data_IF_365451509277
#
_entry.id   IF_365451509277
#
_cell.length_a   1.000
_cell.length_b   1.000
_cell.length_c   1.000
_cell.angle_alpha   90.00
_cell.angle_beta   90.00
_cell.angle_gamma   90.00
#
_symmetry.space_group_name_H-M   'P 1'
#
loop_
_entity.id
_entity.type
_entity.pdbx_description
1 polymer ?
#
# COMPACT_ATOMS: atom_id res chain seq x y z
N UNK A 1 57.38 -25.61 -20.46
CA UNK A 1 56.78 -24.52 -20.98
C UNK A 1 55.66 -24.63 -21.40
N UNK A 2 54.33 -23.82 -21.52
CA UNK A 2 53.06 -23.33 -21.85
C UNK A 2 52.15 -24.86 -21.83
N UNK A 3 51.23 -24.82 -21.10
CA UNK A 3 50.18 -23.66 -21.08
C UNK A 3 48.80 -23.94 -21.94
N UNK A 4 47.67 -23.30 -21.46
CA UNK A 4 46.22 -23.40 -21.73
C UNK A 4 45.27 -24.70 -21.43
N UNK A 5 44.69 -24.10 -20.28
CA UNK A 5 43.17 -24.45 -20.56
C UNK A 5 41.77 -24.70 -20.44
N UNK A 6 40.98 -24.87 -19.48
CA UNK A 6 39.54 -25.11 -19.53
C UNK A 6 38.71 -25.48 -20.29
N UNK A 7 37.17 -26.50 -20.12
CA UNK A 7 36.56 -26.50 -20.65
C UNK A 7 35.35 -26.27 -19.03
N UNK A 8 34.55 -25.59 -18.77
CA UNK A 8 33.10 -25.50 -18.64
C UNK A 8 32.00 -25.46 -19.41
N UNK A 9 31.20 -26.27 -19.24
CA UNK A 9 29.82 -26.57 -20.00
C UNK A 9 29.27 -25.91 -19.77
N UNK A 10 29.33 -25.01 -21.27
CA UNK A 10 27.88 -23.32 -20.87
C UNK A 10 26.39 -23.95 -21.10
N UNK A 11 25.47 -23.39 -20.46
CA UNK A 11 24.26 -23.30 -20.32
C UNK A 11 23.99 -22.14 -21.65
N UNK A 12 23.35 -22.88 -22.44
CA UNK A 12 22.73 -21.71 -23.58
C UNK A 12 20.85 -21.13 -23.17
N UNK A 13 21.37 -19.89 -23.51
CA UNK A 13 19.96 -19.29 -22.77
C UNK A 13 19.06 -19.32 -24.14
N UNK A 14 18.00 -20.10 -24.21
CA UNK A 14 16.51 -19.45 -24.95
C UNK A 14 16.12 -18.33 -25.24
N UNK A 15 16.21 -17.66 -25.57
CA UNK A 15 15.55 -16.08 -25.80
C UNK A 15 14.84 -16.23 -26.38
N UNK A 16 12.87 -16.47 -26.07
CA UNK A 16 12.21 -15.99 -27.50
C UNK A 16 10.48 -15.77 -26.41
N UNK A 17 9.86 -14.85 -26.65
CA UNK A 17 8.85 -14.78 -26.62
C UNK A 17 8.69 -14.30 -24.83
N UNK A 18 8.60 -12.87 -25.06
CA UNK A 18 7.79 -12.35 -23.75
C UNK A 18 7.31 -10.74 -24.61
N UNK A 19 6.97 -10.61 -25.30
CA UNK A 19 6.77 -9.38 -25.53
C UNK A 19 5.32 -8.98 -26.32
N UNK A 20 4.36 -9.17 -25.35
CA UNK A 20 3.04 -8.55 -25.24
C UNK A 20 3.56 -7.29 -24.70
N UNK A 21 3.50 -6.16 -24.99
CA UNK A 21 3.24 -4.63 -24.68
C UNK A 21 1.60 -4.32 -24.89
N UNK A 22 0.83 -4.60 -23.52
CA UNK A 22 -0.23 -4.85 -23.28
C UNK A 22 0.19 -2.78 -23.41
N UNK A 23 -0.46 -2.27 -24.85
CA UNK A 23 -0.44 -0.74 -24.43
C UNK A 23 -2.23 -0.29 -23.31
N UNK A 24 -1.97 -0.53 -22.25
CA UNK A 24 -3.28 0.41 -21.47
C UNK A 24 -4.06 1.33 -22.59
N UNK A 25 -5.44 1.08 -23.25
CA UNK A 25 -5.43 1.65 -24.36
C UNK A 25 -6.37 3.19 -23.70
N UNK A 26 -6.16 3.98 -24.93
CA UNK A 26 -5.95 5.76 -25.31
C UNK A 26 -7.76 5.51 -23.69
N UNK A 27 -7.84 6.08 -23.12
CA UNK A 27 -9.67 6.55 -22.63
C UNK A 27 -10.35 6.84 -23.83
N UNK A 28 -11.19 6.19 -24.19
CA UNK A 28 -12.11 6.48 -25.04
C UNK A 28 -12.61 7.58 -23.93
N UNK A 29 -13.65 8.80 -24.68
CA UNK A 29 -14.23 9.44 -23.79
C UNK A 29 -15.44 9.30 -22.83
N UNK A 30 -14.97 10.02 -21.95
CA UNK A 30 -15.87 9.52 -20.46
C UNK A 30 -17.07 9.78 -20.97
N UNK A 31 -17.66 7.88 -21.11
CA UNK A 31 -18.98 7.55 -20.84
C UNK A 31 -20.05 7.71 -19.41
N UNK A 32 -20.49 9.56 -19.41
CA UNK A 32 -21.51 9.23 -18.39
C UNK A 32 -21.27 11.09 -17.72
N UNK A 33 -22.51 11.84 -18.76
CA UNK A 33 -22.44 13.19 -18.80
C UNK A 33 -23.06 13.16 -17.45
N UNK A 34 -22.71 13.43 -16.23
CA UNK A 34 -23.99 14.10 -15.37
C UNK A 34 -24.58 15.36 -15.87
N UNK A 35 -25.56 15.55 -15.15
CA UNK A 35 -26.54 16.75 -15.96
C UNK A 35 -26.59 18.05 -15.24
N UNK A 36 -26.52 19.12 -16.26
CA UNK A 36 -25.87 20.65 -15.79
C UNK A 36 -27.36 21.41 -15.18
N UNK A 37 -26.50 21.51 -14.37
CA UNK A 37 -27.49 23.05 -13.57
C UNK A 37 -27.58 24.20 -13.98
N UNK A 38 -28.19 24.81 -14.91
CA UNK A 38 -28.40 25.87 -15.56
C UNK A 38 -28.16 27.24 -14.65
N UNK A 39 -27.15 27.83 -14.86
CA UNK A 39 -26.72 29.85 -14.22
C UNK A 39 -27.68 30.40 -15.00
N UNK A 40 -27.95 31.44 -14.16
CA UNK A 40 -28.27 33.02 -14.76
C UNK A 40 -26.84 33.92 -14.31
N UNK A 41 -27.35 34.53 -15.66
CA UNK A 41 -26.45 35.67 -16.02
C UNK A 41 -25.96 37.16 -15.21
N UNK A 42 -25.16 38.20 -15.10
CA UNK A 42 -24.77 39.50 -14.92
C UNK A 42 -23.44 39.08 -14.37
N UNK A 43 -22.29 39.90 -14.39
CA UNK A 43 -22.29 41.21 -15.86
C UNK A 43 -20.61 41.69 -15.53
N UNK A 44 -20.24 43.01 -16.73
CA UNK A 44 -19.31 43.10 -16.83
C UNK A 44 -18.77 44.00 -15.85
N UNK A 45 -17.23 44.47 -15.77
CA UNK A 45 -16.40 45.53 -15.39
C UNK A 45 -14.90 45.80 -15.76
N UNK A 46 -14.52 46.15 -16.85
CA UNK A 46 -13.14 46.69 -17.53
C UNK A 46 -12.41 47.77 -16.31
N UNK A 47 -10.71 46.94 -16.12
CA UNK A 47 -9.97 48.22 -15.75
C UNK A 47 -8.82 47.56 -16.14
N UNK A 48 -8.21 48.84 -16.65
CA UNK A 48 -6.73 49.35 -17.77
C UNK A 48 -5.17 49.40 -16.80
N UNK A 49 -4.41 48.85 -17.61
CA UNK A 49 -2.95 48.75 -17.41
C UNK A 49 -2.73 50.29 -17.34
N UNK A 50 -1.72 50.34 -16.50
CA UNK A 50 -0.28 51.45 -16.95
C UNK A 50 0.77 50.77 -16.13
N UNK A 51 2.04 51.27 -17.12
CA UNK A 51 3.35 50.66 -17.60
C UNK A 51 4.32 51.90 -16.46
N UNK A 52 5.48 52.05 -15.60
CA UNK A 52 6.24 53.14 -16.18
C UNK A 52 7.73 52.17 -15.84
N UNK A 53 8.57 52.79 -16.15
CA UNK A 53 10.21 52.14 -16.12
C UNK A 53 10.81 52.75 -15.20
N UNK A 54 12.19 51.89 -14.91
CA UNK A 54 13.22 52.60 -14.04
C UNK A 54 13.87 51.72 -13.98
N UNK A 55 15.10 52.34 -14.22
CA UNK A 55 16.85 51.45 -14.57
C UNK A 55 17.52 51.16 -13.31
N UNK A 56 18.46 50.17 -13.56
CA UNK A 56 19.64 49.55 -13.54
C UNK A 56 20.70 50.37 -12.29
N UNK A 57 21.38 49.44 -11.54
CA UNK A 57 22.56 49.85 -11.20
C UNK A 57 23.23 47.80 -10.73
N UNK A 58 24.43 47.55 -11.25
CA UNK A 58 25.16 46.46 -11.92
C UNK A 58 25.85 46.53 -10.11
N UNK A 59 25.73 45.06 -9.66
CA UNK A 59 26.59 44.82 -8.71
C UNK A 59 26.97 42.84 -9.43
N UNK A 60 27.96 42.29 -9.47
CA UNK A 60 29.18 41.42 -9.41
C UNK A 60 29.06 40.98 -8.16
N UNK A 61 28.71 39.44 -7.69
CA UNK A 61 29.55 38.97 -6.49
C UNK A 61 29.26 36.98 -7.30
N UNK A 62 29.89 36.88 -7.54
CA UNK A 62 29.84 35.17 -7.93
C UNK A 62 29.51 33.94 -6.87
N UNK A 63 28.41 33.50 -7.32
CA UNK A 63 27.53 32.39 -6.91
C UNK A 63 27.35 31.24 -7.46
N UNK A 64 27.72 30.10 -7.45
CA UNK A 64 27.49 28.64 -7.31
C UNK A 64 26.50 28.67 -8.12
N UNK A 65 26.33 28.44 -9.39
CA UNK A 65 24.82 28.49 -10.27
C UNK A 65 24.27 26.73 -9.74
N UNK A 66 23.25 26.64 -9.33
CA UNK A 66 22.30 25.37 -8.85
C UNK A 66 21.66 26.08 -10.16
N UNK A 67 21.36 24.98 -11.49
CA UNK A 67 20.39 25.14 -12.05
C UNK A 67 19.23 25.03 -11.58
N UNK A 68 18.00 25.78 -11.40
CA UNK A 68 16.75 25.30 -11.38
C UNK A 68 16.39 25.72 -12.45
N UNK A 69 16.01 24.30 -13.01
CA UNK A 69 15.67 24.17 -14.36
C UNK A 69 14.18 24.40 -14.02
N UNK A 70 13.60 25.54 -14.75
CA UNK A 70 12.37 26.52 -15.34
C UNK A 70 11.58 25.34 -15.93
N UNK A 71 11.96 24.49 -15.98
CA UNK A 71 10.71 23.39 -17.08
C UNK A 71 9.48 22.90 -16.02
N UNK A 72 8.54 23.18 -16.63
CA UNK A 72 7.48 22.82 -15.72
C UNK A 72 7.04 21.29 -14.95
N UNK A 73 7.95 20.42 -15.36
CA UNK A 73 7.53 19.20 -15.70
C UNK A 73 8.84 18.45 -14.76
N UNK A 74 8.49 18.06 -13.23
CA UNK A 74 8.83 16.87 -12.52
C UNK A 74 9.45 15.71 -13.76
N UNK A 75 10.90 15.77 -14.30
CA UNK A 75 11.84 14.54 -14.25
C UNK A 75 11.52 13.71 -13.41
N UNK A 76 10.21 12.61 -14.40
CA UNK A 76 9.47 11.30 -13.50
C UNK A 76 10.52 10.35 -14.27
N UNK A 77 11.63 9.48 -13.40
CA UNK A 77 12.22 8.92 -14.33
C UNK A 77 11.59 7.55 -15.02
N UNK A 78 11.78 7.46 -16.06
CA UNK A 78 11.18 6.33 -17.14
C UNK A 78 11.47 4.68 -17.06
N UNK A 79 12.40 4.84 -15.75
CA UNK A 79 12.67 3.38 -15.19
C UNK A 79 13.18 3.49 -13.97
N UNK A 80 12.80 2.38 -12.53
CA UNK A 80 13.07 2.38 -11.44
C UNK A 80 14.78 2.20 -11.14
N UNK A 81 15.78 2.80 -10.56
CA UNK A 81 16.43 2.56 -10.21
C UNK A 81 16.90 1.06 -9.80
N UNK A 82 17.67 0.70 -9.25
CA UNK A 82 18.57 -0.07 -8.90
C UNK A 82 17.62 -0.73 -7.24
N UNK A 83 17.63 -1.41 -7.07
CA UNK A 83 16.72 -1.53 -5.47
C UNK A 83 17.56 -1.51 -4.58
N UNK A 84 17.28 -0.91 -3.73
CA UNK A 84 18.06 -0.39 -2.32
C UNK A 84 18.62 -1.54 -1.49
N UNK A 85 19.28 -1.91 -0.81
CA UNK A 85 19.63 -3.14 -0.32
C UNK A 85 19.12 -3.51 0.99
N UNK A 86 18.38 -4.99 0.51
CA UNK A 86 17.65 -5.70 1.62
C UNK A 86 18.29 -5.10 2.91
N UNK A 87 17.16 -5.36 3.72
CA UNK A 87 17.50 -4.98 5.18
C UNK A 87 17.69 -6.50 5.83
N UNK A 88 18.22 -6.04 7.07
CA UNK A 88 18.50 -7.32 8.12
C UNK A 88 17.59 -8.36 8.24
N UNK A 89 17.59 -9.23 9.01
CA UNK A 89 16.41 -10.44 9.25
C UNK A 89 15.64 -9.98 10.34
N UNK A 90 14.23 -9.42 10.58
CA UNK A 90 13.48 -9.16 11.13
C UNK A 90 13.14 -7.70 11.27
N UNK A 91 13.71 -7.21 10.09
CA UNK A 91 13.90 -5.47 10.11
C UNK A 91 12.78 -4.80 9.12
N UNK A 92 11.52 -4.66 9.34
CA UNK A 92 10.97 -3.86 8.44
C UNK A 92 11.05 -2.60 7.94
N UNK A 93 10.95 -2.75 6.53
CA UNK A 93 10.91 -1.34 5.77
C UNK A 93 9.55 -0.98 5.88
N UNK A 94 9.90 0.77 5.93
CA UNK A 94 8.41 1.71 5.43
C UNK A 94 8.81 3.02 4.81
N UNK A 95 8.70 2.89 3.52
CA UNK A 95 8.71 4.30 2.59
C UNK A 95 7.88 5.66 3.21
N UNK A 96 8.58 6.84 3.12
CA UNK A 96 7.40 7.80 2.84
C UNK A 96 8.06 8.66 2.44
N UNK A 97 7.26 9.75 2.11
CA UNK A 97 7.16 10.74 1.04
C UNK A 97 6.90 12.48 1.25
N UNK A 98 6.87 12.57 2.58
CA UNK A 98 7.21 13.56 3.12
C UNK A 98 7.93 14.68 2.78
N UNK A 99 8.57 14.34 2.10
CA UNK A 99 9.80 15.27 1.96
C UNK A 99 9.14 16.24 0.04
N UNK A 100 8.45 16.09 0.13
CA UNK A 100 7.35 16.83 -1.18
C UNK A 100 6.47 17.32 0.11
N UNK A 101 6.68 19.20 -0.21
CA UNK A 101 6.07 20.20 1.12
C UNK A 101 4.85 20.77 -0.35
N UNK A 102 3.83 19.93 -0.14
CA UNK A 102 2.09 20.08 -0.58
C UNK A 102 1.98 21.41 -0.04
N UNK A 103 1.67 22.26 -0.75
CA UNK A 103 0.98 23.59 -0.20
C UNK A 103 -0.31 23.37 -0.21
N UNK A 104 -1.09 23.45 1.27
CA UNK A 104 -2.51 23.72 1.14
C UNK A 104 -2.70 25.03 1.81
N UNK A 105 -4.05 25.53 1.00
CA UNK A 105 -4.56 26.41 1.67
C UNK A 105 -4.70 26.39 3.46
N UNK A 106 -4.71 27.40 4.31
CA UNK A 106 -5.33 27.63 5.33
C UNK A 106 -6.71 26.55 5.78
N UNK A 107 -6.70 26.47 6.49
CA UNK A 107 -7.91 25.61 6.77
C UNK A 107 -8.27 24.40 5.55
N UNK A 108 -7.39 24.20 5.12
CA UNK A 108 -8.07 22.59 4.38
C UNK A 108 -8.00 21.49 4.70
N UNK A 109 -9.12 20.95 4.39
CA UNK A 109 -9.51 19.68 5.40
C UNK A 109 -8.73 18.71 5.99
N UNK A 110 -8.06 18.37 4.86
CA UNK A 110 -6.88 17.27 4.33
C UNK A 110 -5.59 17.76 5.23
N UNK A 111 -5.43 16.84 6.28
CA UNK A 111 -4.35 17.16 7.31
C UNK A 111 -2.88 16.71 7.02
N UNK A 112 -2.46 17.64 6.18
CA UNK A 112 -1.30 16.70 5.36
C UNK A 112 0.13 16.68 6.36
N UNK A 113 0.27 17.31 7.46
CA UNK A 113 1.06 17.27 8.00
C UNK A 113 1.11 15.64 8.86
N UNK A 114 0.16 15.18 8.82
CA UNK A 114 -0.18 13.88 9.04
C UNK A 114 0.84 12.59 8.69
N UNK A 115 1.79 12.98 7.89
CA UNK A 115 2.85 12.11 7.39
C UNK A 115 4.15 12.12 7.52
N UNK A 116 4.32 13.61 7.89
CA UNK A 116 5.26 14.06 8.64
C UNK A 116 5.64 13.93 10.23
N UNK A 117 4.28 14.37 10.69
CA UNK A 117 4.26 13.74 12.33
C UNK A 117 4.31 12.56 12.53
N UNK A 118 3.63 11.05 11.68
CA UNK A 118 3.71 9.84 11.77
C UNK A 118 5.40 9.47 11.56
N UNK A 119 6.01 10.09 10.98
CA UNK A 119 7.36 9.41 10.41
C UNK A 119 8.19 10.21 11.29
N UNK A 120 7.86 11.43 12.02
CA UNK A 120 8.82 11.44 12.86
C UNK A 120 8.30 10.89 14.32
N UNK A 121 7.44 10.71 14.83
CA UNK A 121 6.60 10.07 15.91
C UNK A 121 7.77 8.52 16.01
N UNK A 122 7.60 7.63 14.72
CA UNK A 122 8.53 6.28 14.49
C UNK A 122 10.06 7.07 14.68
N UNK A 123 10.36 7.81 14.51
CA UNK A 123 11.75 7.67 14.36
C UNK A 123 12.63 8.36 15.57
N UNK A 124 11.67 8.55 16.41
CA UNK A 124 11.77 9.42 17.62
C UNK A 124 11.82 8.21 19.00
N UNK A 125 11.07 6.93 18.61
CA UNK A 125 10.70 5.73 19.20
C UNK A 125 12.02 4.92 19.18
N UNK A 126 12.91 4.79 20.05
CA UNK A 126 13.97 4.44 20.28
C UNK A 126 13.71 2.38 19.96
N UNK A 127 12.88 2.37 20.58
CA UNK A 127 12.43 1.08 20.89
C UNK A 127 12.52 0.22 18.99
N UNK A 128 12.09 1.11 18.23
CA UNK A 128 11.90 0.52 16.97
C UNK A 128 13.57 0.30 16.39
N UNK A 129 14.60 0.55 17.22
CA UNK A 129 15.70 0.64 16.62
C UNK A 129 16.20 -0.93 16.01
N UNK A 130 17.01 -1.10 15.37
CA UNK A 130 17.52 -2.35 14.67
C UNK A 130 15.88 -3.05 14.39
N UNK A 131 14.61 -2.41 14.28
CA UNK A 131 13.41 -4.06 14.00
C UNK A 131 12.65 -2.65 12.97
N UNK A 132 12.76 -1.03 12.36
CA UNK A 132 12.29 -0.97 11.32
C UNK A 132 13.46 0.30 10.98
N UNK A 133 13.13 0.35 9.62
CA UNK A 133 14.10 1.09 8.42
C UNK A 133 12.63 2.41 7.47
N UNK A 134 13.40 3.73 8.14
CA UNK A 134 12.40 4.39 7.06
C UNK A 134 13.19 4.90 5.74
N UNK A 135 12.96 4.97 4.74
CA UNK A 135 13.39 4.95 3.49
C UNK A 135 12.38 6.20 2.49
N UNK A 136 13.17 7.27 2.08
CA UNK A 136 11.91 8.50 1.13
C UNK A 136 12.04 7.26 -0.28
N UNK A 137 10.58 7.76 -0.78
CA UNK A 137 9.96 7.02 -1.58
C UNK A 137 10.39 7.75 -3.17
N UNK A 138 11.33 6.97 -3.65
CA UNK A 138 11.55 7.11 -5.08
C UNK A 138 10.35 7.07 -5.93
N UNK A 139 10.23 8.16 -7.06
CA UNK A 139 8.33 8.72 -7.99
C UNK A 139 8.51 7.01 -8.88
N UNK A 140 7.51 6.74 -8.52
CA UNK A 140 6.90 5.60 -9.65
C UNK A 140 7.07 5.98 -11.00
N UNK A 141 7.57 4.46 -11.52
CA UNK A 141 8.14 5.02 -13.35
C UNK A 141 6.52 5.17 -13.98
N UNK A 142 6.62 6.12 -14.94
CA UNK A 142 5.55 6.23 -15.35
C UNK A 142 4.83 5.19 -16.17
N UNK A 143 5.64 4.13 -16.33
CA UNK A 143 4.97 2.74 -17.48
C UNK A 143 4.03 1.87 -16.16
N UNK A 144 4.95 1.79 -14.91
CA UNK A 144 4.24 1.67 -13.94
C UNK A 144 2.70 2.14 -13.31
N UNK A 145 2.79 3.24 -13.21
CA UNK A 145 1.87 3.98 -13.19
C UNK A 145 0.42 3.76 -14.22
N UNK A 146 1.14 3.78 -15.55
CA UNK A 146 0.29 3.66 -16.77
C UNK A 146 -0.44 2.07 -16.56
N UNK A 147 0.08 0.60 -15.65
CA UNK A 147 -0.77 -0.13 -15.76
C UNK A 147 -1.96 -0.19 -15.17
N UNK A 148 -2.27 0.81 -14.21
CA UNK A 148 -3.89 1.39 -13.93
C UNK A 148 -4.13 2.39 -14.55
N UNK A 149 -3.57 3.26 -14.83
CA UNK A 149 -4.17 4.89 -14.99
C UNK A 149 -4.33 4.73 -16.54
N UNK A 150 -4.89 5.58 -17.06
CA UNK A 150 -4.83 5.72 -18.32
C UNK A 150 -4.35 6.91 -19.09
N UNK A 151 -2.93 6.87 -19.93
CA UNK A 151 -1.80 7.23 -19.89
C UNK A 151 -2.41 8.97 -19.88
N UNK A 152 -3.35 9.13 -20.64
CA UNK A 152 -3.89 10.71 -20.74
C UNK A 152 -3.85 11.53 -19.55
N UNK A 153 -4.74 10.51 -18.57
CA UNK A 153 -4.86 11.09 -17.25
C UNK A 153 -3.84 11.32 -16.51
N UNK A 154 -2.89 10.79 -16.83
CA UNK A 154 -1.56 10.82 -15.45
C UNK A 154 -0.93 11.66 -16.81
N UNK A 155 -0.71 11.64 -18.05
CA UNK A 155 -0.03 13.01 -18.59
C UNK A 155 -0.54 14.51 -18.00
N UNK A 156 -1.88 14.42 -18.33
CA UNK A 156 -2.81 15.74 -18.02
C UNK A 156 -2.37 16.42 -16.37
N UNK A 157 -2.23 15.28 -15.35
CA UNK A 157 -1.87 15.90 -13.74
C UNK A 157 -0.25 16.14 -13.98
N UNK A 158 0.64 15.34 -14.48
CA UNK A 158 1.83 15.80 -14.25
C UNK A 158 2.09 17.11 -15.27
N UNK A 159 1.70 17.27 -16.18
CA UNK A 159 2.14 18.73 -17.26
C UNK A 159 1.11 20.05 -16.43
N UNK A 160 0.24 19.85 -15.29
CA UNK A 160 -0.56 20.91 -15.23
C UNK A 160 -1.73 21.03 -16.34
N UNK A 161 -2.18 20.06 -16.99
CA UNK A 161 -3.58 20.48 -18.01
C UNK A 161 -4.65 19.66 -17.37
N UNK A 162 -4.62 19.65 -16.10
CA UNK A 162 -6.00 19.01 -15.89
C UNK A 162 -6.82 20.30 -15.68
N UNK A 163 -8.40 20.01 -16.11
CA UNK A 163 -9.20 21.04 -16.50
C UNK A 163 -9.71 21.22 -14.21
N UNK A 164 -10.07 22.45 -14.05
CA UNK A 164 -10.79 22.35 -12.90
C UNK A 164 -11.95 21.73 -12.10
N UNK A 165 -12.77 20.75 -12.87
CA UNK A 165 -13.55 20.40 -12.31
C UNK A 165 -12.75 18.72 -12.04
N UNK A 166 -11.76 18.42 -12.63
CA UNK A 166 -10.70 17.34 -12.61
C UNK A 166 -10.09 17.14 -11.17
N UNK A 167 -9.56 18.77 -11.01
CA UNK A 167 -8.79 19.09 -9.69
C UNK A 167 -10.06 19.08 -8.38
N UNK A 168 -11.03 19.70 -8.63
CA UNK A 168 -11.68 19.71 -7.76
C UNK A 168 -12.18 18.36 -6.87
N UNK A 169 -12.04 17.35 -7.99
CA UNK A 169 -12.93 15.50 -8.01
C UNK A 169 -11.68 15.13 -6.67
N UNK A 170 -10.48 15.35 -7.30
CA UNK A 170 -9.31 15.19 -6.61
C UNK A 170 -9.28 15.73 -5.22
N UNK A 171 -9.62 16.96 -5.33
CA UNK A 171 -9.55 17.52 -3.62
C UNK A 171 -8.34 18.25 -3.17
N UNK A 172 -7.32 18.25 -4.26
CA UNK A 172 -5.99 19.23 -4.00
C UNK A 172 -6.22 20.26 -5.03
N UNK A 173 -5.40 22.02 -4.85
CA UNK A 173 -4.40 22.16 -5.88
C UNK A 173 -3.76 21.95 -6.18
N UNK A 174 -3.28 22.19 -7.26
CA UNK A 174 -2.32 21.42 -8.39
C UNK A 174 -1.12 22.14 -7.86
N UNK A 175 0.02 21.44 -7.76
CA UNK A 175 1.41 22.15 -7.42
C UNK A 175 2.45 20.92 -7.97
N UNK A 176 3.60 21.03 -8.01
CA UNK A 176 5.16 20.33 -8.49
C UNK A 176 5.30 19.68 -7.47
N UNK A 177 4.62 20.31 -5.90
CA UNK A 177 5.14 19.58 -4.92
C UNK A 177 3.97 18.11 -4.88
N UNK A 178 2.44 18.42 -5.00
CA UNK A 178 1.75 17.69 -4.87
C UNK A 178 1.94 16.43 -6.32
N UNK A 179 2.48 16.63 -7.57
CA UNK A 179 2.91 16.03 -8.41
C UNK A 179 3.79 14.95 -8.19
N UNK A 180 4.96 15.40 -7.16
CA UNK A 180 6.32 14.63 -6.51
C UNK A 180 5.57 13.78 -5.77
N UNK A 181 5.04 14.08 -4.73
CA UNK A 181 4.56 13.32 -4.04
C UNK A 181 3.08 12.28 -4.26
N UNK A 182 2.77 12.28 -5.17
CA UNK A 182 1.53 11.44 -5.87
C UNK A 182 2.54 10.53 -6.63
N UNK A 183 3.77 10.71 -7.34
CA UNK A 183 4.15 9.43 -8.17
C UNK A 183 5.29 8.93 -6.86
N UNK A 184 5.50 9.86 -5.95
CA UNK A 184 6.76 8.77 -4.58
C UNK A 184 5.66 8.03 -3.31
N UNK A 185 4.27 8.86 -3.93
CA UNK A 185 3.54 7.68 -2.75
C UNK A 185 3.09 6.33 -3.63
N UNK A 186 3.02 6.23 -5.08
CA UNK A 186 3.11 4.99 -5.46
C UNK A 186 4.31 4.00 -5.82
N UNK A 187 5.25 5.02 -5.87
CA UNK A 187 6.61 4.09 -6.27
C UNK A 187 6.61 3.12 -4.42
N UNK A 188 7.11 4.13 -3.57
CA UNK A 188 6.68 3.67 -1.97
C UNK A 188 5.95 2.40 -1.90
N UNK A 189 4.78 2.45 -2.42
CA UNK A 189 4.24 1.01 -2.19
C UNK A 189 4.61 0.22 -3.33
N UNK A 190 5.01 0.59 -4.22
CA UNK A 190 5.31 -0.31 -5.73
C UNK A 190 7.26 -1.35 -4.57
N UNK A 191 8.04 -0.02 -4.14
CA UNK A 191 8.69 -0.65 -3.74
C UNK A 191 8.87 -1.21 -2.77
N UNK A 192 7.77 -1.62 -1.69
CA UNK A 192 7.58 -2.02 -0.27
C UNK A 192 7.03 -3.58 -0.88
N UNK A 193 6.37 -3.79 -2.19
CA UNK A 193 5.99 -4.66 -2.99
C UNK A 193 7.27 -5.90 -3.37
N UNK A 194 8.21 -4.82 -3.99
CA UNK A 194 9.14 -5.86 -4.53
C UNK A 194 10.04 -6.37 -3.57
N UNK A 195 9.71 -5.32 -2.75
CA UNK A 195 11.32 -5.88 -1.01
C UNK A 195 10.13 -7.13 -0.26
N UNK A 196 8.87 -6.97 -0.01
CA UNK A 196 8.61 -8.63 0.25
C UNK A 196 8.69 -9.63 -0.55
N UNK A 197 8.19 -9.21 -1.72
CA UNK A 197 8.08 -10.81 -3.01
C UNK A 197 9.78 -11.13 -3.11
N UNK A 198 10.69 -10.17 -2.85
CA UNK A 198 12.30 -10.69 -3.51
C UNK A 198 12.28 -11.62 -2.13
N UNK A 199 12.13 -11.29 -1.27
CA UNK A 199 12.78 -12.06 0.50
C UNK A 199 11.44 -13.23 0.93
N UNK A 200 10.25 -13.06 -0.64
CA UNK A 200 9.68 -14.07 -0.53
C UNK A 200 8.35 -14.16 0.84
N UNK A 201 8.54 -13.16 1.95
CA UNK A 201 7.66 -13.46 3.24
C UNK A 201 8.05 -12.24 3.97
N UNK A 202 7.19 -11.70 4.76
CA UNK A 202 7.98 -10.29 5.51
C UNK A 202 6.74 -9.33 5.54
N UNK A 203 7.10 -8.11 6.09
CA UNK A 203 5.92 -6.90 5.98
C UNK A 203 7.24 -5.49 6.13
N UNK A 204 6.70 -5.11 4.76
CA UNK A 204 7.04 -3.55 4.39
C UNK A 204 5.59 -2.56 4.03
N UNK A 205 6.13 -1.47 4.36
CA UNK A 205 4.83 -0.85 4.07
C UNK A 205 5.27 1.11 3.62
N UNK A 206 3.87 1.83 3.73
CA UNK A 206 4.32 2.74 2.54
C UNK A 206 3.03 3.90 3.57
N UNK A 207 4.13 5.04 4.27
CA UNK A 207 3.36 5.88 5.02
C UNK A 207 2.84 6.89 4.22
N UNK A 208 3.34 6.91 3.13
CA UNK A 208 2.02 7.72 1.86
C UNK A 208 0.95 7.06 1.61
N UNK A 209 1.17 5.94 1.12
CA UNK A 209 0.61 5.07 0.37
C UNK A 209 -1.09 5.13 0.97
N UNK A 210 -1.80 3.75 0.01
CA UNK A 210 -3.36 3.90 0.38
C UNK A 210 -4.32 4.90 0.02
N UNK A 211 -3.99 5.19 -1.43
CA UNK A 211 -4.66 6.05 -2.06
C UNK A 211 -5.96 5.33 -2.39
N UNK A 212 -6.94 4.65 -2.46
CA UNK A 212 -7.93 3.59 -2.77
C UNK A 212 -9.70 4.35 -4.15
N UNK A 213 -8.95 5.64 -3.88
CA UNK A 213 -10.46 6.12 -4.66
C UNK A 213 -10.19 6.35 -6.04
N UNK A 214 -9.09 6.09 -6.20
CA UNK A 214 -8.74 6.86 -7.54
C UNK A 214 -8.64 5.90 -8.60
N UNK A 215 -9.34 6.18 -9.46
CA UNK A 215 -10.29 5.53 -10.42
C UNK A 215 -9.27 5.16 -12.39
N UNK A 216 -9.60 4.52 -12.61
CA UNK A 216 -8.22 4.41 -14.46
C UNK A 216 -8.25 5.67 -14.85
N UNK A 217 -9.30 6.73 -14.54
CA UNK A 217 -9.26 7.83 -15.73
C UNK A 217 -9.41 9.07 -14.82
N UNK A 218 -9.88 8.80 -13.74
CA UNK A 218 -9.55 9.97 -12.78
C UNK A 218 -9.26 9.93 -11.33
N UNK A 219 -8.94 10.78 -10.68
CA UNK A 219 -8.72 11.14 -9.12
C UNK A 219 -10.06 11.39 -8.21
N UNK A 220 -10.24 10.56 -7.34
CA UNK A 220 -11.49 11.12 -6.49
C UNK A 220 -11.21 11.09 -4.87
N UNK A 221 -11.24 11.73 -4.22
CA UNK A 221 -11.90 11.54 -2.75
C UNK A 221 -10.15 11.54 -2.22
N UNK A 222 -9.27 12.64 -2.95
CA UNK A 222 -7.66 12.98 -1.93
C UNK A 222 -6.96 11.93 -2.64
N UNK A 223 -7.66 10.87 -3.46
CA UNK A 223 -6.69 9.88 -4.21
C UNK A 223 -6.34 10.54 -5.95
N UNK A 224 -5.44 10.37 -6.17
CA UNK A 224 -4.37 11.23 -7.17
C UNK A 224 -4.31 9.55 -7.76
N UNK A 225 -3.91 9.03 -7.56
CA UNK A 225 -3.32 7.56 -8.33
C UNK A 225 -3.68 6.43 -7.08
N UNK A 226 -4.13 5.40 -7.78
CA UNK A 226 -4.23 4.39 -6.93
C UNK A 226 -3.60 3.36 -6.41
N UNK A 227 -2.26 3.52 -5.98
CA UNK A 227 -1.16 3.38 -5.28
C UNK A 227 -0.77 1.58 -5.67
N UNK A 228 -2.21 1.08 -4.63
CA UNK A 228 -2.59 -0.12 -4.25
C UNK A 228 -2.91 -0.94 -5.48
N UNK A 229 -3.47 -0.04 -5.94
CA UNK A 229 -4.01 -1.27 -7.58
C UNK A 229 -2.40 -1.29 -8.38
N UNK A 230 -1.89 0.18 -8.69
CA UNK A 230 -0.24 -0.24 -9.18
C UNK A 230 0.86 -0.75 -8.87
N UNK A 231 0.72 -1.14 -7.68
CA UNK A 231 1.75 -2.24 -6.59
C UNK A 231 0.81 -3.91 -7.14
N UNK A 232 0.17 -3.91 -7.15
CA UNK A 232 -0.97 -5.27 -7.50
C UNK A 232 -0.78 -5.73 -9.55
N UNK A 233 -0.99 -4.93 -10.52
CA UNK A 233 -0.32 -4.49 -11.21
C UNK A 233 1.33 -4.79 -11.27
N UNK A 234 1.64 -4.29 -10.94
CA UNK A 234 3.03 -4.70 -11.07
C UNK A 234 3.31 -5.92 -10.31
N UNK A 235 3.31 -5.97 -9.61
CA UNK A 235 3.25 -7.98 -8.88
C UNK A 235 2.72 -8.70 -9.63
N UNK A 236 2.00 -8.81 -10.36
CA UNK A 236 1.06 -9.61 -11.69
C UNK A 236 1.87 -10.01 -12.68
N UNK A 237 2.45 -8.34 -13.37
CA UNK A 237 3.71 -8.03 -14.25
C UNK A 237 5.08 -9.16 -14.21
N UNK A 238 5.59 -8.86 -13.07
CA UNK A 238 6.66 -9.04 -12.54
C UNK A 238 7.28 -10.34 -11.99
N UNK A 239 6.39 -10.72 -11.18
CA UNK A 239 6.66 -12.27 -10.01
C UNK A 239 5.45 -13.21 -10.95
N UNK A 240 4.53 -12.25 -11.68
CA UNK A 240 3.78 -13.49 -12.38
C UNK A 240 2.86 -14.26 -11.30
N UNK A 241 2.25 -13.34 -10.52
CA UNK A 241 1.23 -13.83 -8.96
C UNK A 241 0.20 -14.29 -9.71
N UNK A 242 -0.86 -15.27 -9.24
CA UNK A 242 -1.83 -15.88 -9.84
C UNK A 242 -2.69 -15.11 -8.48
N UNK A 243 -2.99 -14.63 -7.53
CA UNK A 243 -3.59 -14.36 -6.44
C UNK A 243 -3.00 -13.82 -5.69
N UNK A 244 -3.55 -12.67 -5.41
CA UNK A 244 -3.32 -11.38 -4.33
C UNK A 244 -4.92 -10.96 -3.63
N UNK A 245 -4.50 -10.64 -3.11
CA UNK A 245 -5.35 -10.09 -1.96
C UNK A 245 -5.38 -8.86 -1.29
N UNK A 246 -6.19 -7.70 -1.59
CA UNK A 246 -6.80 -6.42 -1.40
C UNK A 246 -7.06 -6.24 -0.05
N UNK A 247 -6.98 -6.22 1.27
CA UNK A 247 -7.35 -6.55 2.30
C UNK A 247 -7.21 -4.67 2.25
N UNK A 248 -8.89 -4.20 2.06
CA UNK A 248 -9.18 -2.54 2.16
C UNK A 248 -9.80 -2.37 3.58
N UNK A 249 -9.10 -1.84 4.83
CA UNK A 249 -9.92 -1.47 6.46
C UNK A 249 -10.26 0.36 6.60
N UNK A 250 -10.36 0.82 5.86
CA UNK A 250 -10.62 2.26 5.43
C UNK A 250 -11.86 2.12 6.14
N UNK A 251 -12.35 3.53 6.75
CA UNK A 251 -13.80 3.73 6.85
C UNK A 251 -14.26 4.07 5.57
N UNK A 252 -14.03 4.36 4.72
CA UNK A 252 -14.48 4.90 3.24
C UNK A 252 -14.38 3.34 2.21
N UNK A 253 -15.18 3.49 1.55
CA UNK A 253 -15.46 2.09 0.83
C UNK A 253 -13.88 2.04 -0.08
N UNK A 254 -13.13 1.46 -0.57
CA UNK A 254 -12.51 1.63 -1.67
C UNK A 254 -12.75 1.32 -2.93
N UNK A 255 -13.93 2.48 -3.89
CA UNK A 255 -14.54 2.23 -4.71
C UNK A 255 -13.63 2.17 -5.74
N UNK A 256 -12.31 2.93 -5.88
CA UNK A 256 -11.30 3.21 -6.87
C UNK A 256 -10.57 2.18 -7.44
N UNK A 257 -10.36 1.05 -6.23
CA UNK A 257 -9.50 -0.28 -6.44
C UNK A 257 -10.81 -1.60 -7.02
N UNK A 258 -11.61 -1.68 -6.48
CA UNK A 258 -13.31 -2.27 -6.70
C UNK A 258 -13.26 -1.99 -8.24
N UNK A 259 -13.44 -1.10 -8.60
CA UNK A 259 -13.74 -0.39 -10.49
C UNK A 259 -12.77 -1.11 -10.95
N UNK A 260 -11.13 -0.96 -10.55
CA UNK A 260 -10.20 -1.18 -11.13
C UNK A 260 -9.79 -2.86 -11.40
N UNK A 261 -10.29 -3.59 -10.32
CA UNK A 261 -9.93 -4.54 -10.42
C UNK A 261 -11.24 -5.76 -11.23
N UNK A 262 -12.81 -5.40 -11.01
CA UNK A 262 -13.78 -5.84 -11.60
C UNK A 262 -13.66 -6.84 -12.60
N UNK A 263 -12.66 -6.93 -13.70
CA UNK A 263 -12.72 -8.08 -14.13
C UNK A 263 -11.29 -8.45 -14.45
N UNK A 264 -10.57 -8.66 -12.83
CA UNK A 264 -9.12 -8.99 -12.58
C UNK A 264 -9.34 -10.26 -11.55
N UNK A 265 -9.69 -11.65 -12.37
CA UNK A 265 -9.85 -12.57 -11.43
C UNK A 265 -8.61 -13.13 -10.13
N UNK A 266 -7.38 -12.63 -10.80
CA UNK A 266 -6.15 -12.72 -9.88
C UNK A 266 -6.10 -11.76 -8.71
N UNK A 267 -7.05 -10.86 -8.31
CA UNK A 267 -7.13 -9.86 -7.18
C UNK A 267 -8.43 -10.19 -6.80
N UNK A 268 -8.31 -10.49 -5.45
CA UNK A 268 -9.67 -10.48 -4.40
C UNK A 268 -9.25 -9.35 -3.24
N UNK A 269 -10.51 -8.05 -3.88
CA UNK A 269 -11.04 -6.96 -2.80
C UNK A 269 -11.99 -7.24 -2.12
N UNK A 270 -11.58 -7.19 -1.19
CA UNK A 270 -12.12 -7.11 0.66
C UNK A 270 -12.27 -5.91 1.11
N UNK A 271 -13.56 -5.58 1.82
CA UNK A 271 -13.70 -3.95 2.06
C UNK A 271 -14.77 -4.51 3.43
N UNK A 272 -14.41 -3.78 4.39
CA UNK A 272 -15.00 -3.84 6.06
C UNK A 272 -14.91 -1.82 6.20
N UNK A 273 -16.48 -1.35 5.85
CA UNK A 273 -16.30 0.33 5.30
C UNK A 273 -17.75 0.15 6.71
N UNK A 274 -17.35 1.92 6.65
CA UNK A 274 -19.14 2.21 6.94
C UNK A 274 -19.92 2.63 5.93
N UNK A 275 -21.31 1.98 6.12
CA UNK A 275 -22.13 1.68 4.83
C UNK A 275 -22.90 3.02 4.93
N UNK A 276 -23.17 4.29 5.64
CA UNK A 276 -23.36 4.65 5.19
C UNK A 276 -21.68 6.43 5.46
N UNK A 277 -21.13 5.65 5.35
CA UNK A 277 -19.76 7.25 4.67
C UNK A 277 -20.04 7.11 3.11
N UNK A 278 -19.38 8.42 2.34
CA UNK A 278 -18.73 8.44 1.39
C UNK A 278 -17.77 7.24 0.88
N UNK A 279 -17.85 6.72 -0.47
CA UNK A 279 -18.81 7.39 -1.43
C UNK A 279 -19.86 6.67 -2.43
N UNK A 280 -21.25 7.00 -1.51
CA UNK A 280 -22.07 6.95 -1.63
C UNK A 280 -22.45 6.94 -3.41
N UNK A 281 -22.55 7.66 -4.09
CA UNK A 281 -22.48 7.74 -5.44
C UNK A 281 -21.35 7.29 -6.63
N UNK A 282 -20.06 6.65 -6.15
CA UNK A 282 -19.57 6.10 -6.27
C UNK A 282 -19.07 4.59 -5.98
N UNK A 283 -19.48 4.36 -5.36
CA UNK A 283 -19.56 3.17 -4.66
C UNK A 283 -19.58 2.38 -5.56
N UNK A 284 -18.64 0.95 -5.78
CA UNK A 284 -18.06 -0.03 -6.70
C UNK A 284 -19.21 -1.26 -5.31
N UNK A 285 -19.00 -2.32 -6.47
CA UNK A 285 -18.72 -3.69 -5.97
C UNK A 285 -17.21 -4.34 -5.71
N UNK A 286 -16.75 -4.56 -4.42
CA UNK A 286 -15.72 -5.70 -4.43
C UNK A 286 -16.16 -7.05 -4.86
N UNK A 287 -15.18 -7.70 -4.51
CA UNK A 287 -15.80 -9.63 -4.41
C UNK A 287 -16.02 -9.61 -3.35
N UNK A 288 -16.06 -8.98 -1.77
CA UNK A 288 -16.77 -8.93 -0.98
C UNK A 288 -16.51 -7.87 0.18
N UNK A 289 -18.10 -6.74 -0.15
CA UNK A 289 -18.45 -5.64 0.79
C UNK A 289 -18.58 -6.05 2.52
N UNK A 290 -18.33 -5.34 3.20
CA UNK A 290 -19.01 -5.96 4.80
C UNK A 290 -19.15 -4.03 4.84
N UNK A 291 -20.40 -3.87 4.54
CA UNK A 291 -21.00 -2.48 5.38
C UNK A 291 -20.97 -2.39 6.58
N UNK A 292 -20.91 -1.53 7.42
CA UNK A 292 -21.08 -1.59 8.77
C UNK A 292 -22.13 -0.44 9.09
N UNK A 293 -22.86 -0.37 10.14
CA UNK A 293 -23.20 0.76 10.44
C UNK A 293 -22.73 1.91 11.41
N UNK A 294 -23.43 3.02 11.35
CA UNK A 294 -22.61 4.18 12.22
C UNK A 294 -22.46 3.21 13.43
N UNK A 295 -21.78 3.99 14.34
CA UNK A 295 -20.64 3.75 15.86
C UNK A 295 -20.37 2.30 15.79
N UNK A 296 -20.37 1.55 14.81
CA UNK A 296 -19.26 0.18 14.99
C UNK A 296 -18.34 0.29 15.70
N UNK A 297 -18.31 -0.60 17.13
CA UNK A 297 -17.14 -0.19 17.94
C UNK A 297 -16.55 -1.61 17.88
N UNK A 298 -15.52 -1.80 18.95
CA UNK A 298 -14.25 -2.73 18.55
C UNK A 298 -14.55 -4.55 18.84
N UNK A 299 -15.68 -4.75 19.60
CA UNK A 299 -16.00 -6.21 19.55
C UNK A 299 -16.55 -6.41 18.15
N UNK A 300 -17.64 -6.04 17.99
CA UNK A 300 -18.39 -6.30 16.38
C UNK A 300 -17.45 -6.46 15.03
N UNK A 301 -16.58 -4.93 14.97
CA UNK A 301 -15.82 -4.79 13.95
C UNK A 301 -15.04 -6.23 14.39
N UNK A 302 -14.25 -6.44 15.11
CA UNK A 302 -12.89 -7.44 15.47
C UNK A 302 -13.69 -8.84 15.26
N UNK A 303 -14.55 -9.19 15.73
CA UNK A 303 -15.23 -10.26 15.74
C UNK A 303 -15.53 -10.67 14.11
N UNK A 304 -15.78 -9.50 13.38
CA UNK A 304 -16.51 -9.54 11.85
C UNK A 304 -14.76 -9.91 11.51
N UNK A 305 -13.77 -9.36 11.64
CA UNK A 305 -12.81 -9.62 10.66
C UNK A 305 -11.53 -10.93 11.29
N UNK A 306 -12.51 -11.37 12.33
CA UNK A 306 -11.37 -12.82 13.03
C UNK A 306 -12.20 -13.78 12.20
N UNK A 307 -13.67 -13.89 11.81
CA UNK A 307 -14.22 -14.48 10.98
C UNK A 307 -14.09 -14.53 9.88
N UNK A 308 -13.10 -13.61 8.70
CA UNK A 308 -13.20 -13.53 7.44
C UNK A 308 -12.19 -13.73 7.24
N UNK A 309 -10.85 -13.55 8.14
CA UNK A 309 -9.58 -13.39 7.68
C UNK A 309 -9.46 -14.58 7.24
N UNK A 310 -9.25 -15.84 8.30
CA UNK A 310 -9.23 -17.60 7.76
C UNK A 310 -9.82 -17.75 6.58
N UNK A 311 -10.91 -17.47 5.86
CA UNK A 311 -11.48 -18.02 4.90
C UNK A 311 -10.95 -17.27 3.80
N UNK A 312 -10.74 -15.72 3.77
CA UNK A 312 -10.02 -15.44 2.77
C UNK A 312 -9.02 -15.89 2.08
N UNK A 313 -7.79 -16.68 3.03
CA UNK A 313 -6.98 -17.35 3.06
C UNK A 313 -7.02 -18.31 2.92
N UNK A 314 -8.06 -19.44 3.23
CA UNK A 314 -8.52 -20.61 2.91
C UNK A 314 -8.81 -20.65 1.19
N UNK A 315 -9.68 -19.83 0.77
CA UNK A 315 -10.37 -19.53 -0.41
C UNK A 315 -9.51 -19.40 -1.32
N UNK A 316 -8.94 -18.01 -1.30
CA UNK A 316 -8.17 -17.43 -2.25
C UNK A 316 -6.71 -17.64 -2.21
N UNK A 317 -5.70 -18.34 -1.04
CA UNK A 317 -4.73 -18.53 -1.24
C UNK A 317 -3.76 -17.66 -1.67
N UNK A 318 -4.31 -16.05 -1.41
CA UNK A 318 -2.86 -15.13 -1.69
C UNK A 318 -1.69 -15.35 -1.64
N UNK A 319 -0.83 -15.06 -2.50
CA UNK A 319 0.25 -14.99 -2.52
C UNK A 319 0.99 -13.47 -2.02
N UNK A 320 0.37 -12.51 -2.05
CA UNK A 320 0.41 -11.17 -1.95
C UNK A 320 -0.68 -10.80 -0.88
N UNK A 321 -0.31 -9.88 0.02
CA UNK A 321 -1.46 -9.03 0.65
C UNK A 321 -0.77 -7.55 0.60
N UNK A 322 -2.28 -7.05 -0.05
CA UNK A 322 -2.01 -5.23 0.20
C UNK A 322 -3.05 -4.60 1.14
N UNK A 323 -2.37 -4.59 2.24
CA UNK A 323 -3.15 -3.79 3.40
C UNK A 323 -3.39 -2.46 3.70
N UNK A 324 -4.78 -2.13 3.25
CA UNK A 324 -4.94 -0.21 3.76
C UNK A 324 -5.33 -0.44 5.18
N UNK A 325 -4.27 0.41 6.16
CA UNK A 325 -4.53 0.05 7.41
C UNK A 325 -4.71 1.62 7.62
N UNK A 326 -6.08 1.89 6.95
CA UNK A 326 -6.57 3.39 7.10
C UNK A 326 -7.26 3.75 8.87
N UNK A 327 -6.85 4.55 9.63
CA UNK A 327 -7.43 5.07 10.83
C UNK A 327 -8.32 5.95 11.18
N UNK A 328 -9.03 6.23 9.78
CA UNK A 328 -10.26 7.23 9.86
C UNK A 328 -11.56 5.98 10.37
N UNK A 329 -11.75 5.16 10.88
CA UNK A 329 -13.14 4.41 11.45
C UNK A 329 -12.39 4.75 12.66
N UNK A 330 -11.53 5.16 13.42
CA UNK A 330 -11.33 5.84 14.83
C UNK A 330 -12.56 6.64 15.03
N UNK A 331 -13.10 6.36 16.49
CA UNK A 331 -13.99 7.27 17.06
C UNK A 331 -13.72 8.57 17.24
N UNK A 332 -14.52 9.79 16.61
CA UNK A 332 -13.65 10.95 16.66
C UNK A 332 -13.41 11.75 15.47
N UNK A 333 -12.97 10.63 14.48
CA UNK A 333 -12.58 11.03 13.38
C UNK A 333 -13.32 12.15 12.39
N UNK A 334 -13.15 12.69 11.72
CA UNK A 334 -13.80 13.67 11.40
C UNK A 334 -14.46 13.48 10.04
N UNK A 335 -14.24 12.32 9.35
CA UNK A 335 -14.89 11.48 8.20
C UNK A 335 -15.55 10.74 8.40
N UNK A 336 -15.05 9.60 9.66
CA UNK A 336 -15.64 8.22 9.54
C UNK A 336 -16.56 8.89 10.18
N UNK A 337 -17.88 7.61 10.21
CA UNK A 337 -19.07 7.45 11.20
C UNK A 337 -18.70 5.86 11.85
N UNK A 338 -17.49 5.24 12.41
CA UNK A 338 -17.40 4.38 12.71
C UNK A 338 -16.91 4.46 14.43
N UNK A 339 -16.90 3.30 15.08
CA UNK A 339 -16.83 3.71 16.94
C UNK A 339 -15.34 3.14 17.20
N UNK A 340 -14.67 2.75 16.68
CA UNK A 340 -13.17 1.94 16.74
C UNK A 340 -12.20 3.24 17.78
N UNK A 341 -12.36 2.33 18.77
CA UNK A 341 -11.52 2.99 19.61
C UNK A 341 -9.78 2.71 19.34
N UNK A 342 -8.39 3.62 19.37
CA UNK A 342 -7.17 3.26 19.16
C UNK A 342 -6.52 2.09 19.82
N UNK A 343 -7.84 1.30 21.04
CA UNK A 343 -7.26 -0.23 21.04
C UNK A 343 -7.78 -0.94 20.23
N UNK A 344 -8.56 -0.78 19.52
CA UNK A 344 -9.43 -1.53 18.60
C UNK A 344 -8.75 -1.47 17.35
N UNK A 345 -8.37 -0.50 16.86
CA UNK A 345 -7.25 -0.48 15.10
C UNK A 345 -6.10 -1.47 15.75
N UNK A 346 -5.57 -1.03 17.00
CA UNK A 346 -4.20 -1.76 17.31
C UNK A 346 -4.84 -3.32 17.42
N UNK A 347 -5.48 -3.89 17.66
CA UNK A 347 -5.77 -5.43 17.67
C UNK A 347 -6.36 -5.69 16.24
N UNK A 348 -7.11 -4.67 15.50
CA UNK A 348 -7.39 -4.75 14.23
C UNK A 348 -6.23 -5.43 13.11
N UNK A 349 -4.89 -3.94 13.45
CA UNK A 349 -3.84 -4.56 12.86
C UNK A 349 -2.94 -5.70 13.20
N UNK A 350 -2.69 -5.67 14.36
CA UNK A 350 -1.94 -6.78 15.02
C UNK A 350 -3.13 -8.33 14.27
N UNK A 351 -4.35 -8.20 14.12
CA UNK A 351 -4.94 -9.37 13.42
C UNK A 351 -4.27 -9.82 12.44
N UNK A 352 -4.51 -8.97 11.34
CA UNK A 352 -3.71 -8.89 9.79
C UNK A 352 -2.05 -9.34 9.91
N UNK A 353 -1.38 -8.57 10.41
CA UNK A 353 -0.24 -8.83 10.92
C UNK A 353 0.37 -10.62 11.07
N UNK A 354 -0.45 -11.06 12.07
CA UNK A 354 -0.51 -12.27 12.90
C UNK A 354 -0.67 -13.07 11.52
N UNK A 355 -1.83 -12.79 10.97
CA UNK A 355 -2.32 -13.84 10.35
C UNK A 355 -1.74 -14.28 8.99
N UNK A 356 -0.85 -13.28 8.62
CA UNK A 356 0.08 -12.97 7.19
C UNK A 356 1.19 -13.74 7.38
N UNK A 357 1.88 -13.15 8.41
CA UNK A 357 2.86 -14.01 9.02
C UNK A 357 3.11 -15.57 9.26
N UNK A 358 2.20 -15.76 10.31
CA UNK A 358 1.34 -17.43 9.97
C UNK A 358 1.25 -18.05 8.73
N UNK A 359 0.64 -17.37 8.08
CA UNK A 359 0.46 -18.26 6.71
C UNK A 359 1.34 -17.97 6.35
N UNK A 360 2.30 -17.05 6.17
CA UNK A 360 4.31 -17.14 5.45
C UNK A 360 3.51 -16.09 4.06
N UNK A 361 2.40 -15.49 4.32
CA UNK A 361 2.09 -14.77 3.07
C UNK A 361 3.00 -12.74 3.09
N UNK A 362 3.49 -12.53 2.23
CA UNK A 362 4.13 -11.39 1.92
C UNK A 362 3.30 -9.92 2.12
N UNK A 363 3.25 -8.97 3.19
CA UNK A 363 2.34 -8.64 3.42
C UNK A 363 2.73 -7.08 3.08
N UNK A 364 1.80 -5.87 2.78
CA UNK A 364 3.03 -4.58 2.07
C UNK A 364 1.70 -4.04 3.19
N UNK A 365 1.44 -2.97 3.50
CA UNK A 365 1.00 -1.96 4.30
C UNK A 365 1.18 -0.59 4.11
N UNK A 366 0.15 0.18 3.94
CA UNK A 366 -0.44 1.44 3.36
C UNK A 366 -1.00 2.13 4.27
N UNK A 367 -1.04 3.40 4.63
CA UNK A 367 -1.15 4.49 5.93
C UNK A 367 -2.40 4.51 6.27
N UNK A 368 -3.35 5.25 4.85
CA UNK A 368 -4.83 5.42 4.16
C UNK A 368 -4.99 6.46 5.15
N UNK A 369 -6.69 6.34 5.25
CA UNK A 369 -7.07 7.72 5.77
C UNK A 369 -7.04 8.01 7.32
N UNK A 370 -7.47 9.25 7.60
CA UNK A 370 -7.42 9.51 9.36
C UNK A 370 -7.11 11.03 9.40
N UNK A 371 -8.12 11.52 10.12
CA UNK A 371 -8.47 12.95 9.78
C UNK A 371 -9.12 13.77 11.52
N UNK A 372 -8.59 13.21 12.17
CA UNK A 372 -9.32 13.35 13.74
C UNK A 372 -8.98 14.97 14.08
N UNK A 373 -9.66 15.55 14.72
CA UNK A 373 -9.07 17.20 15.30
C UNK A 373 -9.15 17.10 16.75
N UNK A 374 -8.15 17.17 17.76
CA UNK A 374 -6.68 17.65 17.23
C UNK A 374 -6.20 16.36 15.88
N UNK A 375 -5.34 16.99 15.52
CA UNK A 375 -4.80 15.85 14.39
C UNK A 375 -4.07 14.02 15.67
N UNK A 376 -3.63 14.61 16.75
CA UNK A 376 -2.72 13.88 17.36
C UNK A 376 -3.18 12.32 17.38
N UNK A 377 -4.29 11.98 17.30
CA UNK A 377 -4.94 10.64 17.39
C UNK A 377 -5.13 10.07 16.28
N UNK A 378 -5.43 10.71 15.46
CA UNK A 378 -4.89 9.97 13.80
C UNK A 378 -3.18 10.18 13.79
N UNK A 379 -2.31 10.67 14.62
CA UNK A 379 -0.72 10.22 14.43
C UNK A 379 -0.53 9.41 15.03
N UNK A 380 -1.42 9.27 16.17
CA UNK A 380 -0.63 8.26 17.20
C UNK A 380 -1.11 6.78 16.74
N UNK A 381 -2.54 6.65 16.05
CA UNK A 381 -3.16 5.68 15.27
C UNK A 381 -2.23 4.97 13.96
N UNK A 382 -2.24 5.70 13.04
CA UNK A 382 -1.25 5.34 12.24
C UNK A 382 0.53 5.40 12.73
N UNK A 383 0.55 5.65 13.76
CA UNK A 383 2.22 5.46 14.53
C UNK A 383 2.29 4.15 14.58
N UNK A 384 1.11 3.84 15.89
CA UNK A 384 0.98 2.44 15.73
C UNK A 384 0.49 0.99 14.50
N UNK A 385 0.34 1.88 13.55
CA UNK A 385 0.30 0.73 12.42
C UNK A 385 1.94 0.26 12.18
N UNK A 386 2.26 1.31 11.87
CA UNK A 386 4.02 0.70 11.64
C UNK A 386 4.74 0.14 12.88
N UNK A 387 4.92 0.44 13.74
CA UNK A 387 5.52 0.70 15.34
C UNK A 387 5.08 -1.30 15.41
N UNK A 388 3.58 -1.52 15.52
CA UNK A 388 3.57 -3.20 15.94
C UNK A 388 3.46 -3.67 14.69
N UNK A 389 3.40 -3.45 13.29
CA UNK A 389 4.38 -4.58 12.25
C UNK A 389 5.40 -4.69 12.37
N UNK A 390 6.47 -3.86 12.72
CA UNK A 390 7.33 -3.70 13.07
C UNK A 390 8.07 -4.70 14.56
N UNK A 391 7.48 -4.51 15.43
CA UNK A 391 7.60 -5.56 16.66
C UNK A 391 7.25 -6.95 15.99
N UNK A 392 5.88 -7.23 15.18
CA UNK A 392 5.67 -8.28 14.67
C UNK A 392 6.73 -9.41 14.39
N UNK A 393 6.95 -8.80 12.97
CA UNK A 393 8.04 -9.15 11.97
C UNK A 393 9.10 -9.56 12.48
N UNK A 394 9.86 -8.43 13.84
CA UNK A 394 11.00 -8.72 14.86
C UNK A 394 10.97 -10.08 15.43
N UNK A 395 9.77 -10.18 15.82
CA UNK A 395 9.53 -11.23 17.11
C UNK A 395 9.19 -12.45 16.15
N UNK A 396 8.76 -12.54 14.91
CA UNK A 396 8.02 -13.66 14.38
C UNK A 396 9.80 -14.17 13.98
N UNK A 397 10.10 -13.31 13.32
CA UNK A 397 11.89 -13.85 12.81
C UNK A 397 12.69 -14.35 13.81
N UNK A 398 13.42 -13.77 15.09
CA UNK A 398 13.56 -14.23 16.42
C UNK A 398 13.08 -15.43 16.57
N UNK A 399 11.71 -16.22 16.44
CA UNK A 399 11.25 -17.00 17.01
C UNK A 399 11.79 -18.35 15.73
N UNK A 400 11.73 -17.72 14.53
CA UNK A 400 11.47 -18.48 13.33
C UNK A 400 13.60 -18.86 13.62
N UNK A 401 14.27 -18.50 14.06
CA UNK A 401 15.90 -18.63 14.25
C UNK A 401 16.18 -19.55 15.38
N UNK A 402 15.01 -19.42 16.50
CA UNK A 402 14.94 -20.38 17.36
C UNK A 402 14.82 -22.26 17.32
N UNK A 403 13.30 -21.84 16.68
CA UNK A 403 12.94 -22.87 15.93
C UNK A 403 13.96 -24.06 15.27
N UNK A 404 15.00 -23.05 14.35
CA UNK A 404 15.92 -23.44 13.26
C UNK A 404 17.13 -24.46 14.36
N UNK A 405 17.39 -23.24 15.42
CA UNK A 405 18.52 -23.39 15.87
C UNK A 405 18.59 -25.15 17.47
N UNK A 406 16.64 -24.87 17.73
CA UNK A 406 16.52 -25.98 18.50
C UNK A 406 16.82 -27.52 18.04
N UNK A 407 15.86 -27.17 16.60
CA UNK A 407 16.30 -28.67 15.75
C UNK A 407 17.55 -29.25 15.24
N UNK A 408 18.54 -28.27 15.37
CA UNK A 408 20.07 -28.56 15.29
C UNK A 408 20.73 -28.71 16.01
N UNK A 409 20.07 -29.12 17.35
CA UNK A 409 20.75 -29.95 18.79
C UNK A 409 19.98 -31.31 19.15
N UNK A 410 19.85 -32.03 18.03
CA UNK A 410 19.43 -33.54 18.91
C UNK A 410 20.80 -33.81 19.26
N UNK A 411 20.96 -34.10 20.46
CA UNK A 411 22.00 -34.92 20.86
C UNK A 411 22.33 -36.47 20.61
N UNK A 412 23.91 -36.40 19.86
CA UNK A 412 23.91 -37.42 19.38
C UNK A 412 24.44 -38.88 20.10
N UNK A 413 23.48 -39.41 20.20
CA UNK A 413 22.55 -40.41 20.98
C UNK A 413 23.77 -41.69 20.06
N UNK A 414 24.61 -41.90 21.08
CA UNK A 414 25.22 -42.97 21.70
C UNK A 414 24.40 -44.19 22.30
N UNK A 415 23.77 -45.26 21.30
CA UNK A 415 23.66 -46.44 21.76
C UNK A 415 23.04 -47.45 20.35
N UNK A 416 24.28 -48.14 20.84
CA UNK A 416 24.20 -49.73 21.57
C UNK A 416 23.38 -50.59 21.04
N UNK A 417 24.38 -51.73 20.30
CA UNK A 417 22.69 -53.20 19.84
C UNK A 417 22.14 -53.19 21.31
N UNK A 418 20.79 -52.81 20.43
CA UNK A 418 19.98 -54.25 20.99
C UNK A 418 18.95 -55.10 19.82
N UNK A 419 19.38 -56.14 19.29
CA UNK A 419 18.49 -56.77 18.70
C UNK A 419 17.26 -57.34 19.27
N UNK A 420 16.10 -57.40 19.15
CA UNK A 420 15.14 -58.58 19.30
C UNK A 420 13.98 -58.11 19.98
N UNK A 421 12.95 -57.37 19.39
CA UNK A 421 11.93 -58.07 19.83
C UNK A 421 10.62 -57.40 18.94
N UNK A 422 10.07 -57.70 17.77
CA UNK A 422 8.72 -57.76 16.90
C UNK A 422 7.84 -58.10 18.03
N UNK A 423 6.61 -57.87 16.96
CA UNK A 423 5.05 -58.26 17.82
C UNK A 423 4.72 -58.04 18.93
N UNK A 424 4.40 -56.87 19.11
CA UNK A 424 3.19 -56.65 20.08
C UNK A 424 2.48 -55.08 20.00
N UNK A 425 2.19 -54.58 18.93
CA UNK A 425 1.32 -53.44 18.40
C UNK A 425 0.60 -53.53 17.41
N UNK A 426 -0.21 -54.70 17.20
CA UNK A 426 -1.35 -54.69 16.63
C UNK A 426 -2.48 -55.35 16.85
N UNK A 427 -2.94 -55.13 18.73
CA UNK A 427 -3.99 -55.69 19.07
C UNK A 427 -4.94 -55.11 19.79
N UNK A 428 -4.56 -53.69 19.98
CA UNK A 428 -5.33 -52.65 20.84
C UNK A 428 -6.44 -51.74 19.95
N UNK A 429 -6.62 -52.11 18.61
CA UNK A 429 -7.44 -51.40 17.50
C UNK A 429 -8.67 -51.43 17.41
N UNK A 430 -8.99 -52.75 18.21
CA UNK A 430 -10.00 -53.86 17.33
C UNK A 430 -11.30 -54.09 18.61
N UNK A 431 -11.03 -53.49 19.43
CA UNK A 431 -11.78 -53.40 21.01
C UNK A 431 -12.77 -52.45 21.21
N UNK A 432 -12.86 -51.55 20.63
CA UNK A 432 -13.78 -49.88 20.82
C UNK A 432 -14.73 -50.24 20.01
N UNK A 433 -14.92 -50.66 18.67
CA UNK A 433 -16.39 -50.45 18.32
C UNK A 433 -17.88 -51.55 18.14
N UNK A 434 -17.59 -51.97 19.23
CA UNK A 434 -18.79 -53.22 19.40
C UNK A 434 -19.53 -52.76 20.73
N UNK A 435 -19.60 -50.98 21.11
CA UNK A 435 -20.17 -51.11 22.54
C UNK A 435 -20.95 -49.66 22.09
N UNK A 436 -21.94 -49.47 20.81
CA UNK A 436 -23.25 -48.19 20.27
C UNK A 436 -23.91 -49.16 19.82
N UNK A 437 -25.01 -49.91 20.63
CA UNK A 437 -25.92 -50.57 19.69
C UNK A 437 -27.06 -51.06 21.07
N UNK A 438 -27.87 -50.90 21.48
CA UNK A 438 -29.02 -51.59 22.66
C UNK A 438 -28.88 -50.56 23.67
N UNK A 439 -29.13 -49.13 23.90
CA UNK A 439 -30.51 -48.95 24.95
C UNK A 439 -31.14 -47.50 23.97
#
# INVERSE_FOLDING_TARGET
>A
MRGVASSASGLRRTTSRCLAHAQAPFCSRPSHAAPSPRAPAHGSSTATAAAANGASSSGSSSGSSTHVDGSPVLDIPAMVGPPPPAPGPGVMVAYFADHWKVPLPEGHRFPMLKYAATRAALQADGSLEGRLQLRPAAPAALEDVALVHCRQYVERFRLDAMTEPEMRNVGFPWSRQLVGRTFSSCGGTVAATHLVLQQGRGIAGNIAGGTHHAFRDRGEGFCVFNDIAVAARVALRDYGLDSILVLDLDVHQGNGTADIFADEPRVTTFDIFGDKNYPWKSRRTNTYDLPLPDDTGDDEYLALLRSWLPRLLADHRPQLILFQAGVDALKGDSFGRLGLSRGGLLARNNLVYSTALEAGVPLVVTMGGGYTRPMDASVAAHTDVYRTAAYRLSAWEAAAEQRQQGQGQQPGGATGRKEGRGRAVAAAAAAAAAASGQH
#
